data_IF_772666466062
#
_entry.id   IF_772666466062
#
_cell.length_a   1.000
_cell.length_b   1.000
_cell.length_c   1.000
_cell.angle_alpha   90.00
_cell.angle_beta   90.00
_cell.angle_gamma   90.00
#
_symmetry.space_group_name_H-M   'P 1'
#
loop_
_entity.id
_entity.type
_entity.pdbx_description
1 polymer ?
#
# COMPACT_ATOMS: atom_id res chain seq x y z
N UNK A 1 -6.61 6.64 23.27
CA UNK A 1 -5.09 6.32 22.03
C UNK A 1 -5.70 4.71 21.55
N UNK A 2 -6.28 5.21 20.07
CA UNK A 2 -6.43 3.87 19.32
C UNK A 2 -5.32 3.15 19.53
N UNK A 3 -5.63 1.40 19.38
CA UNK A 3 -4.69 0.63 19.97
C UNK A 3 -3.64 0.39 18.31
N UNK A 4 -2.78 0.92 18.37
CA UNK A 4 -1.86 0.53 16.91
C UNK A 4 -1.33 -1.08 17.25
N UNK A 5 -1.90 -1.72 16.41
CA UNK A 5 -1.03 -3.04 16.11
C UNK A 5 0.32 -3.00 15.08
N UNK A 6 0.83 -4.24 14.96
CA UNK A 6 2.04 -4.35 13.69
C UNK A 6 1.35 -5.27 12.94
N UNK A 7 1.66 -4.87 11.99
CA UNK A 7 1.30 -5.55 10.65
C UNK A 7 1.66 -7.37 10.27
N UNK A 8 1.09 -8.09 10.18
CA UNK A 8 0.87 -9.43 10.63
C UNK A 8 2.38 -9.60 9.68
N UNK A 9 2.75 -9.01 8.08
CA UNK A 9 3.52 -8.73 7.34
C UNK A 9 5.52 -8.70 8.21
N UNK A 10 4.71 -7.79 8.81
CA UNK A 10 6.18 -7.78 9.68
C UNK A 10 6.28 -8.63 10.77
N UNK A 11 5.66 -9.31 11.76
CA UNK A 11 6.03 -10.53 12.83
C UNK A 11 7.22 -10.78 12.35
N UNK A 12 7.62 -11.60 11.53
CA UNK A 12 8.72 -12.26 11.51
C UNK A 12 10.00 -11.61 10.88
N UNK A 13 9.81 -10.37 10.18
CA UNK A 13 10.47 -9.16 9.59
C UNK A 13 11.15 -9.09 11.48
N UNK A 14 10.48 -8.63 12.04
CA UNK A 14 10.91 -7.78 13.70
C UNK A 14 11.19 -8.97 14.24
N UNK A 15 10.96 -10.04 14.16
CA UNK A 15 11.85 -10.92 15.13
C UNK A 15 13.13 -11.21 14.72
N UNK A 16 12.95 -11.56 13.60
CA UNK A 16 14.31 -11.20 12.66
C UNK A 16 15.54 -10.54 12.89
N UNK A 17 14.76 -9.32 12.81
CA UNK A 17 15.61 -7.61 13.08
C UNK A 17 15.49 -7.92 14.34
N UNK A 18 14.99 -8.36 15.56
CA UNK A 18 15.49 -8.46 16.96
C UNK A 18 16.63 -9.55 17.43
N UNK A 19 16.31 -10.77 16.82
CA UNK A 19 17.41 -11.80 16.99
C UNK A 19 18.70 -11.31 16.49
N UNK A 20 18.77 -10.56 15.13
CA UNK A 20 19.89 -9.54 14.92
C UNK A 20 20.66 -9.12 15.43
N UNK A 21 19.64 -8.06 15.84
CA UNK A 21 20.60 -6.48 16.76
C UNK A 21 20.65 -7.10 18.13
N UNK A 22 20.21 -8.38 18.38
CA UNK A 22 20.33 -8.77 19.62
C UNK A 22 22.10 -9.60 19.44
N UNK A 23 22.52 -10.44 18.66
CA UNK A 23 23.30 -11.33 18.53
C UNK A 23 24.87 -9.58 18.06
N UNK A 24 24.58 -8.65 17.51
CA UNK A 24 25.48 -7.51 17.12
C UNK A 24 25.52 -7.21 18.25
N UNK A 25 24.44 -6.83 19.42
CA UNK A 25 24.78 -6.02 20.62
C UNK A 25 25.80 -6.91 21.29
N UNK A 26 25.46 -8.08 21.71
CA UNK A 26 26.28 -9.15 22.16
C UNK A 26 28.02 -9.64 21.84
N UNK A 27 28.52 -8.78 20.28
CA UNK A 27 29.56 -9.14 19.72
C UNK A 27 29.94 -8.25 19.91
N UNK A 28 29.19 -7.10 19.79
CA UNK A 28 29.92 -5.19 20.33
C UNK A 28 30.42 -5.47 21.90
N UNK A 29 29.26 -5.75 22.99
CA UNK A 29 30.01 -5.53 24.01
C UNK A 29 30.93 -6.74 24.49
N UNK A 30 31.80 -7.80 24.04
CA UNK A 30 32.41 -8.80 24.04
C UNK A 30 33.64 -7.88 23.67
N UNK A 31 33.51 -7.64 22.14
CA UNK A 31 34.59 -7.13 21.45
C UNK A 31 35.06 -5.53 21.57
N UNK A 32 34.34 -4.25 22.48
CA UNK A 32 34.81 -3.22 22.56
C UNK A 32 34.61 -2.39 23.75
N UNK A 33 34.60 -1.08 24.17
CA UNK A 33 34.61 -0.51 24.91
C UNK A 33 33.18 0.29 25.03
N UNK A 34 33.03 0.63 26.45
CA UNK A 34 31.08 0.94 26.54
C UNK A 34 30.69 1.97 25.86
N UNK A 35 31.82 3.17 25.70
CA UNK A 35 31.46 4.06 24.72
C UNK A 35 30.79 3.27 23.14
N UNK A 36 31.39 2.84 22.58
CA UNK A 36 31.23 1.75 20.83
C UNK A 36 30.05 1.13 21.41
N UNK A 37 29.87 0.56 22.48
CA UNK A 37 28.38 -0.10 22.75
C UNK A 37 27.52 0.34 22.67
N UNK A 38 27.40 2.02 23.69
CA UNK A 38 26.60 2.87 23.98
C UNK A 38 26.16 3.31 22.30
N UNK A 39 26.76 3.78 22.04
CA UNK A 39 26.44 4.33 20.35
C UNK A 39 25.63 3.40 19.61
N UNK A 40 26.57 1.72 19.65
CA UNK A 40 25.80 0.60 18.96
C UNK A 40 24.26 0.67 19.37
N UNK A 41 23.77 0.43 20.23
CA UNK A 41 22.48 0.20 21.58
C UNK A 41 21.17 1.55 20.63
N UNK A 42 21.96 2.64 20.83
CA UNK A 42 21.35 3.67 20.10
C UNK A 42 20.87 3.34 18.71
N UNK A 43 21.82 3.13 17.92
CA UNK A 43 21.48 3.00 16.26
C UNK A 43 20.79 1.57 15.93
N UNK A 44 20.77 0.78 16.88
CA UNK A 44 20.10 -0.29 16.83
C UNK A 44 18.42 -0.25 17.89
N UNK A 45 18.45 0.47 18.45
CA UNK A 45 17.22 1.08 19.11
C UNK A 45 16.22 1.89 17.93
N UNK A 46 16.98 2.89 17.53
CA UNK A 46 16.55 3.37 16.59
C UNK A 46 16.00 2.46 15.58
N UNK A 47 17.01 1.78 14.86
CA UNK A 47 16.56 0.75 13.59
C UNK A 47 15.32 -0.14 14.07
N UNK A 48 15.05 -0.80 15.35
CA UNK A 48 13.99 -1.31 15.68
C UNK A 48 12.92 -0.35 16.01
N UNK A 49 12.44 0.35 16.24
CA UNK A 49 11.80 1.77 16.13
C UNK A 49 11.45 1.73 15.04
N UNK A 50 12.34 1.87 13.95
CA UNK A 50 12.00 2.60 12.60
C UNK A 50 11.09 1.41 11.74
N UNK A 51 11.51 0.20 12.06
CA UNK A 51 10.91 -1.53 11.67
C UNK A 51 9.39 -1.31 12.06
N UNK A 52 9.79 -1.05 13.38
CA UNK A 52 8.24 -1.40 13.85
C UNK A 52 7.33 -0.29 13.73
N UNK A 53 7.56 0.71 13.33
CA UNK A 53 6.88 2.16 12.77
C UNK A 53 6.55 1.80 10.94
N UNK A 54 7.37 1.01 10.62
CA UNK A 54 7.11 0.91 9.29
C UNK A 54 6.11 -0.03 8.95
N UNK A 55 5.89 -1.05 9.64
CA UNK A 55 5.23 -2.24 9.77
C UNK A 55 3.52 -1.91 10.77
N UNK A 56 3.72 -0.79 11.00
CA UNK A 56 2.50 -0.25 12.27
C UNK A 56 1.21 -0.74 11.22
N UNK A 57 -0.15 -0.85 11.78
CA UNK A 57 -1.39 -0.95 11.33
C UNK A 57 -2.37 -0.66 12.08
N UNK A 58 -2.47 0.79 11.75
CA UNK A 58 -3.69 1.40 12.58
C UNK A 58 -5.10 0.99 12.21
N UNK A 59 -5.69 0.20 13.61
CA UNK A 59 -7.52 0.34 13.30
C UNK A 59 -7.85 1.42 12.56
N UNK A 60 -8.57 1.94 11.20
CA UNK A 60 -9.09 2.37 10.74
C UNK A 60 -10.19 1.85 9.99
N UNK A 61 -11.59 2.29 10.19
CA UNK A 61 -12.92 1.93 9.53
C UNK A 61 -13.64 2.92 9.75
N UNK A 62 -13.90 3.29 8.61
CA UNK A 62 -14.92 4.12 7.90
C UNK A 62 -16.27 4.01 7.73
N UNK A 63 -17.32 4.48 8.11
CA UNK A 63 -18.80 4.59 8.11
C UNK A 63 -19.35 4.69 6.86
N UNK A 64 -19.47 3.74 5.85
CA UNK A 64 -19.98 4.91 4.21
C UNK A 64 -20.91 4.14 4.08
N UNK A 65 -22.28 4.52 4.17
CA UNK A 65 -23.49 4.21 3.73
C UNK A 65 -23.68 4.49 2.19
N UNK A 66 -22.84 5.09 1.23
CA UNK A 66 -22.55 5.23 -0.13
C UNK A 66 -21.58 4.10 -0.79
N UNK A 67 -22.64 3.25 -1.46
CA UNK A 67 -21.54 1.86 -1.97
C UNK A 67 -20.80 2.38 -3.34
N UNK A 68 -21.10 3.22 -4.19
CA UNK A 68 -20.75 4.28 -4.65
C UNK A 68 -19.33 5.18 -4.55
N UNK A 69 -18.96 5.83 -3.50
CA UNK A 69 -17.66 5.98 -3.02
C UNK A 69 -16.36 5.04 -3.11
N UNK A 70 -16.05 5.68 -3.77
CA UNK A 70 -14.18 5.27 -3.94
C UNK A 70 -13.04 5.63 -3.00
N UNK A 71 -13.15 5.08 -1.68
CA UNK A 71 -12.07 5.15 -0.55
C UNK A 71 -10.82 5.33 -0.87
N UNK A 72 -9.64 5.98 -0.47
CA UNK A 72 -8.12 5.74 -1.00
C UNK A 72 -8.07 4.24 -0.13
N UNK A 73 -7.26 3.49 -1.32
CA UNK A 73 -6.85 2.66 -0.77
C UNK A 73 -5.22 2.68 0.05
N UNK A 74 -4.52 3.67 -0.03
CA UNK A 74 -3.46 3.68 0.77
C UNK A 74 -3.16 5.26 1.37
N UNK A 75 -2.50 4.92 1.96
CA UNK A 75 -2.07 6.56 2.87
C UNK A 75 -0.78 7.02 2.02
N UNK A 76 -0.97 8.03 1.52
CA UNK A 76 0.14 8.96 0.32
C UNK A 76 0.12 10.54 0.22
N UNK A 77 0.40 10.59 -0.72
CA UNK A 77 0.11 11.96 -1.79
C UNK A 77 -0.05 11.17 -3.06
N UNK A 78 -1.28 12.08 -3.60
CA UNK A 78 -1.72 12.09 -4.64
C UNK A 78 -1.15 12.56 -5.81
N UNK A 79 -0.48 11.56 -6.87
CA UNK A 79 0.73 11.95 -8.12
C UNK A 79 0.02 12.00 -9.18
N UNK A 80 -1.15 11.47 -9.76
CA UNK A 80 -1.04 11.32 -11.08
C UNK A 80 -2.56 11.59 -10.62
N UNK A 81 -3.81 12.47 -11.80
CA UNK A 81 -5.27 12.47 -11.58
C UNK A 81 -5.19 12.96 -13.24
N UNK A 82 -5.02 11.92 -14.13
CA UNK A 82 -5.67 12.26 -16.06
C UNK A 82 -6.26 10.70 -16.05
N UNK A 83 -6.67 11.21 -17.32
CA UNK A 83 -7.23 9.56 -18.21
C UNK A 83 -6.04 9.29 -18.71
N UNK A 84 -5.73 7.91 -18.77
CA UNK A 84 -4.79 7.41 -19.41
C UNK A 84 -4.98 6.04 -20.11
N UNK A 85 -5.25 5.13 -20.90
CA UNK A 85 -4.98 3.98 -21.45
C UNK A 85 -5.05 2.93 -19.98
N UNK A 86 -5.47 1.59 -19.92
CA UNK A 86 -5.39 0.53 -19.27
C UNK A 86 -5.27 -0.71 -20.43
N UNK A 87 -3.95 -0.72 -20.43
CA UNK A 87 -4.06 -2.28 -21.60
C UNK A 87 -4.09 -3.31 -21.13
N UNK A 88 -4.02 -3.80 -19.63
CA UNK A 88 -4.18 -5.10 -18.80
C UNK A 88 -4.97 -5.87 -19.06
N UNK A 89 -6.35 -5.07 -18.38
CA UNK A 89 -7.75 -5.63 -18.06
C UNK A 89 -9.12 -4.98 -19.35
N UNK A 90 -9.04 -3.57 -18.90
CA UNK A 90 -9.72 -3.01 -19.90
C UNK A 90 -9.43 -2.76 -21.47
N UNK A 91 -8.30 -2.44 -21.76
CA UNK A 91 -7.99 -2.40 -22.71
C UNK A 91 -8.97 -0.83 -23.58
N UNK A 92 -9.14 0.20 -22.70
CA UNK A 92 -10.26 1.20 -23.22
C UNK A 92 -9.12 2.38 -21.85
N UNK A 93 -9.53 3.73 -22.22
CA UNK A 93 -9.51 4.62 -21.41
C UNK A 93 -10.15 4.73 -19.68
N UNK A 94 -8.99 4.92 -18.95
CA UNK A 94 -9.88 5.09 -17.73
C UNK A 94 -9.37 6.43 -17.00
N UNK A 95 -10.14 7.17 -16.18
CA UNK A 95 -9.48 8.03 -15.28
C UNK A 95 -8.85 7.03 -14.32
N UNK A 96 -7.43 7.70 -14.25
CA UNK A 96 -5.98 7.13 -13.30
C UNK A 96 -5.82 8.16 -11.98
N UNK A 97 -6.15 7.83 -10.86
CA UNK A 97 -5.87 8.32 -9.80
C UNK A 97 -4.39 7.47 -9.20
N UNK A 98 -3.11 7.93 -8.67
CA UNK A 98 -2.25 7.95 -8.15
C UNK A 98 -2.01 7.96 -6.81
N UNK A 99 -1.64 7.08 -5.87
CA UNK A 99 -1.19 7.37 -4.77
C UNK A 99 0.57 7.13 -3.95
N UNK A 100 0.87 8.28 -4.11
CA UNK A 100 2.63 7.74 -3.97
C UNK A 100 2.52 7.26 -2.24
N UNK A 101 3.17 6.33 -1.77
CA UNK A 101 3.13 6.22 -0.75
C UNK A 101 4.57 5.75 -0.01
N UNK A 102 5.21 6.91 0.48
CA UNK A 102 6.18 6.90 1.43
C UNK A 102 7.35 6.21 2.12
N UNK A 103 7.85 6.03 2.98
CA UNK A 103 8.35 5.13 3.61
C UNK A 103 7.77 5.20 4.91
N UNK A 104 7.44 6.56 5.22
CA UNK A 104 6.75 7.13 6.79
C UNK A 104 5.28 6.55 6.54
N UNK A 105 4.38 6.18 5.39
CA UNK A 105 3.21 6.09 5.24
C UNK A 105 3.14 4.49 6.14
N UNK A 106 1.48 4.73 6.00
CA UNK A 106 1.30 3.46 6.25
C UNK A 106 1.06 2.20 5.42
N UNK A 107 1.66 1.19 5.18
CA UNK A 107 1.77 0.06 3.77
C UNK A 107 0.87 -0.57 3.84
N UNK A 108 -0.20 -0.78 4.91
CA UNK A 108 -1.37 -1.41 4.03
C UNK A 108 -2.60 -1.25 3.51
N UNK A 109 -2.59 -1.94 2.13
CA UNK A 109 -3.92 -1.40 1.49
C UNK A 109 -5.23 -1.85 1.45
N UNK A 110 -6.24 -1.30 1.77
CA UNK A 110 -7.37 -1.39 1.68
C UNK A 110 -8.21 -1.89 0.53
N UNK A 111 -9.44 -2.23 0.07
CA UNK A 111 -9.83 -2.54 -0.94
C UNK A 111 -10.75 -0.49 -0.89
N UNK A 112 -10.85 -0.13 -2.22
CA UNK A 112 -11.21 1.09 -2.49
C UNK A 112 -12.62 0.89 -2.43
N UNK A 113 -13.44 0.17 -3.14
CA UNK A 113 -14.25 -0.26 -2.79
C UNK A 113 -14.92 -1.42 -2.10
N UNK A 114 -15.99 -1.61 -2.16
CA UNK A 114 -17.00 -2.94 -1.92
C UNK A 114 -17.66 -3.53 -2.78
N UNK A 115 -17.66 -5.32 -3.09
CA UNK A 115 -17.77 -5.39 -4.21
C UNK A 115 -17.87 -7.18 -3.94
N UNK A 116 -17.08 -7.66 -5.54
CA UNK A 116 -16.71 -9.62 -6.26
C UNK A 116 -15.77 -8.71 -6.32
N UNK A 117 -14.34 -9.22 -5.80
CA UNK A 117 -13.17 -9.51 -7.12
C UNK A 117 -13.02 -10.30 -8.56
N UNK A 118 -13.14 -9.76 -9.11
CA UNK A 118 -13.10 -9.98 -10.29
C UNK A 118 -11.53 -10.97 -11.11
N UNK A 119 -10.99 -9.89 -10.87
CA UNK A 119 -9.52 -10.62 -11.46
C UNK A 119 -8.50 -10.35 -10.46
N UNK A 120 -7.56 -11.01 -9.98
CA UNK A 120 -6.33 -10.81 -9.16
C UNK A 120 -4.99 -11.26 -9.93
N UNK A 121 -4.11 -10.72 -10.20
CA UNK A 121 -3.12 -10.82 -11.12
C UNK A 121 -1.71 -10.64 -10.27
N UNK A 122 -0.88 -11.42 -10.62
CA UNK A 122 0.67 -10.41 -9.57
C UNK A 122 1.87 -10.74 -10.94
N UNK A 123 2.45 -9.97 -11.14
CA UNK A 123 3.60 -9.87 -12.10
C UNK A 123 4.74 -9.88 -11.03
N UNK A 124 5.57 -10.44 -11.56
CA UNK A 124 6.84 -10.45 -10.96
C UNK A 124 7.52 -9.46 -11.73
N UNK A 125 8.64 -8.55 -11.32
CA UNK A 125 9.11 -7.56 -12.50
C UNK A 125 10.42 -6.70 -11.51
N UNK A 126 11.02 -5.53 -12.65
CA UNK A 126 12.21 -5.17 -12.47
C UNK A 126 11.93 -3.76 -10.67
N UNK A 127 12.68 -3.11 -10.56
CA UNK A 127 12.79 -2.38 -9.17
C UNK A 127 13.18 -0.90 -9.81
N UNK A 128 12.64 -0.36 -10.80
CA UNK A 128 12.35 1.52 -10.40
C UNK A 128 12.03 2.06 -9.51
N UNK A 129 11.79 3.26 -9.50
CA UNK A 129 11.70 4.54 -8.63
C UNK A 129 9.93 4.38 -8.79
N UNK A 130 9.41 4.21 -7.61
CA UNK A 130 7.86 3.65 -7.68
C UNK A 130 7.02 5.21 -8.19
N UNK A 131 7.51 6.45 -8.16
CA UNK A 131 7.33 7.34 -9.15
C UNK A 131 6.96 7.94 -10.28
N UNK A 132 8.09 7.09 -11.17
CA UNK A 132 8.25 7.25 -12.44
C UNK A 132 7.32 6.32 -13.58
N UNK A 133 6.57 7.15 -14.35
CA UNK A 133 5.63 6.49 -15.09
C UNK A 133 6.08 5.28 -16.06
N UNK A 134 7.14 4.61 -16.12
CA UNK A 134 7.33 3.24 -16.35
C UNK A 134 7.29 2.12 -15.72
N UNK A 135 7.47 2.76 -14.29
CA UNK A 135 7.23 1.69 -12.92
C UNK A 135 6.07 0.65 -12.77
N UNK A 136 4.26 1.30 -13.53
CA UNK A 136 3.83 0.80 -13.13
C UNK A 136 3.59 -0.11 -14.43
N UNK A 137 3.99 -0.30 -15.12
CA UNK A 137 4.58 -1.74 -16.35
C UNK A 137 5.50 -2.86 -16.11
N UNK A 138 7.47 -1.69 -15.79
CA UNK A 138 8.24 -2.86 -15.74
C UNK A 138 8.72 -3.76 -14.12
N UNK A 139 7.62 -2.64 -13.20
CA UNK A 139 7.82 -3.15 -12.14
C UNK A 139 7.20 -4.27 -11.15
N UNK A 140 7.84 -4.83 -10.15
CA UNK A 140 6.50 -5.82 -9.58
C UNK A 140 4.88 -5.28 -9.06
N UNK A 141 4.23 -5.47 -9.69
CA UNK A 141 3.29 -4.93 -9.42
C UNK A 141 2.26 -6.57 -8.97
N UNK A 142 1.04 -6.00 -8.41
CA UNK A 142 -0.09 -6.89 -8.52
C UNK A 142 -1.76 -6.00 -9.13
N UNK A 143 -2.28 -6.05 -9.78
CA UNK A 143 -3.82 -6.16 -10.38
C UNK A 143 -4.81 -6.80 -9.78
N UNK A 144 -5.82 -5.73 -9.38
CA UNK A 144 -7.25 -6.26 -8.48
C UNK A 144 -8.26 -5.53 -9.09
N UNK A 145 -9.05 -6.53 -9.45
CA UNK A 145 -10.65 -5.78 -10.35
C UNK A 145 -11.29 -5.97 -9.54
N UNK A 146 -12.62 -5.16 -8.78
CA UNK A 146 -13.47 -5.50 -7.90
C UNK A 146 -14.67 -5.15 -8.69
N UNK A 147 -15.40 -5.58 -8.66
CA UNK A 147 -16.90 -5.18 -9.68
C UNK A 147 -17.84 -4.78 -8.58
N UNK A 148 -18.42 -3.74 -8.31
CA UNK A 148 -19.84 -3.42 -7.30
C UNK A 148 -20.98 -4.18 -8.02
N UNK A 149 -21.90 -4.21 -6.63
CA UNK A 149 -23.13 -5.05 -6.90
C UNK A 149 -23.79 -4.18 -8.03
N UNK A 150 -23.52 -2.74 -8.72
CA UNK A 150 -24.37 -2.24 -10.15
C UNK A 150 -23.99 -2.04 -11.54
N UNK A 151 -22.18 -3.45 -11.06
CA UNK A 151 -21.51 -3.64 -12.11
C UNK A 151 -20.62 -2.91 -12.80
N UNK A 152 -20.51 -2.20 -11.91
CA UNK A 152 -19.05 -0.79 -11.81
C UNK A 152 -17.75 -1.24 -11.88
N UNK A 153 -16.88 -1.65 -12.49
CA UNK A 153 -15.65 -1.98 -12.44
C UNK A 153 -14.13 -0.83 -12.10
N UNK A 154 -13.72 -1.63 -10.84
CA UNK A 154 -12.60 -0.64 -10.29
C UNK A 154 -11.56 -1.81 -10.27
N UNK A 155 -10.43 -0.88 -11.39
CA UNK A 155 -9.20 -1.47 -10.90
C UNK A 155 -8.41 -1.19 -10.00
N UNK A 156 -7.53 -1.60 -9.13
CA UNK A 156 -6.41 -1.37 -8.28
C UNK A 156 -5.16 -1.90 -8.53
N UNK A 157 -4.27 -1.13 -8.92
CA UNK A 157 -2.53 -1.69 -8.84
C UNK A 157 -1.89 -1.22 -7.71
N UNK A 158 -1.25 -2.49 -7.12
CA UNK A 158 -0.07 -2.07 -6.43
C UNK A 158 0.64 -2.32 -7.23
N UNK A 159 2.17 -1.19 -6.70
CA UNK A 159 3.29 -1.21 -7.81
C UNK A 159 4.66 -0.83 -6.59
N UNK A 160 5.08 -1.82 -6.64
CA UNK A 160 6.42 -1.66 -5.61
C UNK A 160 7.45 -0.61 -6.13
N UNK A 161 8.27 0.03 -5.90
CA UNK A 161 8.95 0.58 -6.02
C UNK A 161 11.01 0.29 -5.56
N UNK A 162 11.46 0.84 -5.99
CA UNK A 162 12.96 -0.02 -5.62
C UNK A 162 13.47 -0.64 -4.87
N UNK A 163 12.94 0.14 -3.56
CA UNK A 163 13.50 -0.19 -1.84
C UNK A 163 12.15 -1.01 -1.73
N UNK A 164 11.05 -1.04 -1.98
CA UNK A 164 10.01 -2.22 -2.23
C UNK A 164 10.59 -3.85 -2.94
N UNK A 165 10.72 -4.91 -2.36
CA UNK A 165 11.03 -5.91 -2.94
C UNK A 165 9.60 -6.82 -2.83
N UNK A 166 8.49 -6.65 -2.20
CA UNK A 166 7.15 -7.43 -2.13
C UNK A 166 6.49 -7.03 -2.23
N UNK A 167 4.91 -7.34 -3.13
CA UNK A 167 3.56 -7.14 -2.67
C UNK A 167 3.07 -8.25 -2.14
N UNK A 168 2.38 -8.10 -1.07
CA UNK A 168 1.74 -9.40 -0.58
C UNK A 168 -0.18 -9.17 -1.02
N UNK A 169 -0.68 -9.78 -1.99
CA UNK A 169 -2.54 -9.36 -2.14
C UNK A 169 -2.67 -10.71 -1.68
N UNK A 170 -4.09 -10.18 -0.95
CA UNK A 170 -4.68 -11.01 -0.53
C UNK A 170 -6.17 -11.35 -0.99
N UNK A 171 -6.84 -10.70 -1.83
CA UNK A 171 -7.40 -10.78 -2.79
C UNK A 171 -6.99 -11.82 -3.46
N UNK A 172 -8.60 -12.51 -4.14
CA UNK A 172 -8.87 -13.67 -4.73
C UNK A 172 -10.02 -13.90 -5.62
N UNK A 173 -10.02 -14.10 -6.94
CA UNK A 173 -11.19 -14.30 -7.59
C UNK A 173 -12.37 -15.20 -7.31
N UNK A 174 -13.66 -14.45 -7.25
CA UNK A 174 -14.78 -14.77 -6.61
C UNK A 174 -14.61 -14.59 -5.07
N UNK A 175 -13.53 -13.79 -4.77
CA UNK A 175 -14.00 -13.52 -3.16
C UNK A 175 -15.01 -12.06 -3.02
N UNK A 176 -15.66 -11.97 -1.50
CA UNK A 176 -16.60 -10.95 -1.75
C UNK A 176 -15.33 -9.66 -0.67
N UNK A 177 -15.84 -8.82 -0.73
CA UNK A 177 -14.13 -7.55 -0.57
C UNK A 177 -15.57 -6.51 0.00
N UNK A 178 -14.84 -5.69 1.06
CA UNK A 178 -15.66 -4.86 1.63
C UNK A 178 -14.36 -3.18 1.92
N UNK A 179 -14.77 -2.06 2.21
CA UNK A 179 -13.42 -1.12 2.55
C UNK A 179 -12.55 -0.96 3.04
N UNK A 180 -13.66 -1.30 4.59
CA UNK A 180 -13.01 -1.91 5.87
C UNK A 180 -11.79 -2.76 5.63
N UNK A 181 -11.39 -3.75 4.56
CA UNK A 181 -10.72 -5.03 4.49
C UNK A 181 -9.42 -4.24 4.08
N UNK A 182 -8.30 -5.66 4.03
CA UNK A 182 -6.85 -4.95 3.79
C UNK A 182 -7.16 -6.19 2.67
N UNK A 183 -6.79 -5.20 0.91
CA UNK A 183 -6.53 -6.27 -0.26
C UNK A 183 -5.25 -6.46 -0.29
N UNK A 184 -4.25 -6.04 0.42
CA UNK A 184 -2.66 -6.08 0.41
C UNK A 184 -2.04 -5.56 1.48
N UNK A 185 -0.37 -5.80 1.08
CA UNK A 185 0.96 -5.07 1.72
C UNK A 185 1.59 -4.45 0.94
N UNK A 186 2.52 -3.58 0.86
CA UNK A 186 3.63 -3.42 -0.01
C UNK A 186 4.67 -3.22 0.74
N UNK A 187 5.60 -4.05 0.73
CA UNK A 187 7.05 -3.72 1.79
C UNK A 187 8.05 -2.78 1.10
N UNK A 188 7.69 -1.37 1.74
CA UNK A 188 8.96 -0.55 1.59
C UNK A 188 9.12 0.50 0.46
N UNK A 189 7.57 1.50 0.30
CA UNK A 189 7.61 2.55 -0.58
C UNK A 189 7.06 2.18 -1.72
N UNK A 190 6.09 2.78 -1.68
CA UNK A 190 5.13 1.76 -3.21
C UNK A 190 4.15 3.24 -3.80
N UNK A 191 3.80 3.12 -4.55
CA UNK A 191 2.68 3.56 -5.26
C UNK A 191 0.99 2.66 -5.45
N UNK A 192 -0.21 3.46 -5.19
CA UNK A 192 -1.32 2.27 -5.29
C UNK A 192 -2.06 3.16 -6.70
N UNK A 193 -2.06 2.55 -7.90
CA UNK A 193 -3.03 3.01 -8.71
C UNK A 193 -4.43 2.77 -8.85
N UNK A 194 -5.79 3.63 -9.11
CA UNK A 194 -6.67 3.34 -8.90
C UNK A 194 -7.06 3.73 -10.57
N UNK A 195 -7.76 2.70 -11.16
CA UNK A 195 -8.06 3.07 -12.83
C UNK A 195 -10.21 2.96 -12.61
N UNK A 196 -10.35 4.21 -12.73
CA UNK A 196 -11.86 4.38 -12.80
C UNK A 196 -12.50 4.69 -14.04
N UNK A 197 -13.83 4.40 -14.32
CA UNK A 197 -14.71 4.96 -15.21
C UNK A 197 -14.55 6.43 -15.30
N UNK A 198 -14.59 7.24 -16.41
CA UNK A 198 -14.15 8.62 -17.10
C UNK A 198 -15.16 9.22 -16.67
N UNK A 199 -16.37 8.75 -16.34
CA UNK A 199 -17.39 9.93 -15.83
C UNK A 199 -17.60 9.59 -14.16
N UNK A 200 -16.78 8.86 -13.56
CA UNK A 200 -16.50 9.28 -12.25
C UNK A 200 -16.32 10.58 -11.73
N UNK A 201 -16.98 10.75 -10.66
CA UNK A 201 -16.64 12.12 -10.18
C UNK A 201 -15.52 12.29 -9.40
N UNK A 202 -14.71 12.85 -9.41
CA UNK A 202 -12.97 12.86 -8.60
C UNK A 202 -13.32 13.81 -7.69
N UNK A 203 -12.76 13.81 -6.03
CA UNK A 203 -12.63 14.37 -5.46
C UNK A 203 -11.06 15.01 -5.02
N UNK A 204 -10.16 14.14 -5.25
CA UNK A 204 -9.23 14.77 -5.00
C UNK A 204 -8.17 15.64 -6.22
N UNK A 205 -7.04 16.14 -5.24
CA UNK A 205 -6.45 16.87 -6.69
C UNK A 205 -4.81 16.30 -6.79
N UNK A 206 -3.99 16.61 -7.29
CA UNK A 206 -2.50 16.12 -7.63
C UNK A 206 -1.26 16.89 -6.17
N UNK A 207 -1.37 16.36 -5.33
CA UNK A 207 -0.50 17.22 -4.37
C UNK A 207 -1.38 17.08 -3.01
N UNK A 208 -2.62 16.09 -2.79
CA UNK A 208 -2.82 16.13 -2.00
C UNK A 208 -2.79 15.05 -1.00
N UNK A 209 -2.73 14.99 0.47
CA UNK A 209 -2.84 13.72 1.39
C UNK A 209 -4.02 13.11 1.53
N UNK A 210 -3.50 11.82 1.07
CA UNK A 210 -4.55 10.89 1.42
C UNK A 210 -4.29 9.84 2.82
N UNK A 211 -5.07 9.67 3.48
CA UNK A 211 -5.42 7.87 4.62
C UNK A 211 -6.09 7.18 4.01
N UNK A 212 -5.22 5.94 3.77
CA UNK A 212 -5.99 5.02 3.30
C UNK A 212 -7.59 4.68 4.23
N UNK A 213 -8.04 3.89 4.21
CA UNK A 213 -10.33 4.03 4.24
C UNK A 213 -10.31 5.31 5.27
N UNK A 214 -9.74 6.31 4.80
CA UNK A 214 -10.47 7.69 5.41
C UNK A 214 -10.91 8.42 4.13
N UNK A 215 -9.80 8.83 3.24
CA UNK A 215 -9.82 9.98 2.33
C UNK A 215 -11.08 9.40 1.77
N UNK A 216 -11.76 9.85 1.07
CA UNK A 216 -13.20 9.76 -0.15
C UNK A 216 -12.24 10.27 -1.85
N UNK A 217 -11.64 9.07 -2.50
CA UNK A 217 -11.10 9.91 -3.93
C UNK A 217 -11.91 10.15 -4.58
N UNK A 218 -13.37 9.39 -5.28
CA UNK A 218 -14.15 9.46 -6.33
C UNK A 218 -15.79 9.04 -5.84
N UNK A 219 -16.58 9.44 -6.63
CA UNK A 219 -17.75 8.84 -6.36
C UNK A 219 -18.18 8.30 -7.84
N UNK A 220 -18.38 6.95 -7.95
CA UNK A 220 -19.01 5.98 -9.06
C UNK A 220 -20.15 6.59 -9.35
N UNK A 221 -20.64 6.88 -11.36
CA UNK A 221 -22.02 7.63 -11.78
C UNK A 221 -22.75 5.82 -11.73
N UNK A 222 -23.60 5.96 -11.04
CA UNK A 222 -24.20 3.94 -11.37
C UNK A 222 -25.71 4.21 -10.87
#
# INVERSE_FOLDING_TARGET
MKRIKIHKEGYLILLSVVLIIFMINVLVYIRFSGVVLAINVVISALLLAFVAYFFRNPARVIDVDDPSLVVAPADGTVVVVEPVEEPEYFGDKRMQVSIFMSVFNVHANWYPIGGTVKKSIHHSGNHMAAFLPKSSIENERSTVVVETPAKTEVLVRQVAGALARRIVTYAREGKKCNINEHMGFIKFGSRVDLFLPLDAEIFVTVGEKTTGNETIIARLNE
#
